data_IF_798947939507
#
_entry.id   IF_798947939507
#
_cell.length_a   1.000
_cell.length_b   1.000
_cell.length_c   1.000
_cell.angle_alpha   90.00
_cell.angle_beta   90.00
_cell.angle_gamma   90.00
#
_symmetry.space_group_name_H-M   'P 1'
#
loop_
_entity.id
_entity.type
_entity.pdbx_description
1 polymer ?
#
# COMPACT_ATOMS: atom_id res chain seq x y z
N UNK A 1 -15.49 -3.15 -9.74
CA UNK A 1 -14.52 -1.90 -8.93
C UNK A 1 -13.38 -2.54 -8.91
N UNK A 2 -12.04 -1.98 -9.05
CA UNK A 2 -11.20 -3.04 -8.36
C UNK A 2 -10.90 -2.18 -7.00
N UNK A 3 -10.40 -2.85 -5.84
CA UNK A 3 -10.41 -2.37 -4.45
C UNK A 3 -9.02 -2.17 -4.01
N UNK A 4 -8.99 -1.14 -3.13
CA UNK A 4 -7.14 -0.53 -2.93
C UNK A 4 -7.28 -0.24 -1.60
N UNK A 5 -6.54 -0.76 -0.59
CA UNK A 5 -6.52 -0.62 0.46
C UNK A 5 -5.12 0.21 0.55
N UNK A 6 -4.81 1.70 1.27
CA UNK A 6 -3.97 2.27 1.27
C UNK A 6 -3.62 2.57 2.93
N UNK A 7 -2.33 2.11 3.10
CA UNK A 7 -2.08 2.21 4.46
C UNK A 7 -0.90 3.28 5.14
N UNK A 8 -1.12 4.43 5.63
CA UNK A 8 -0.56 5.65 5.58
C UNK A 8 -0.95 6.07 7.11
N UNK A 9 -0.28 6.50 7.66
CA UNK A 9 -0.46 7.49 8.83
C UNK A 9 -0.67 9.05 8.65
N UNK A 10 -0.19 9.34 7.33
CA UNK A 10 -0.25 10.91 6.85
C UNK A 10 -1.60 10.68 6.28
N UNK A 11 -2.38 11.73 6.89
CA UNK A 11 -3.81 11.83 6.23
C UNK A 11 -4.04 12.82 4.98
N UNK A 12 -2.62 13.45 5.10
CA UNK A 12 -2.71 14.11 3.36
C UNK A 12 -2.08 13.66 2.31
N UNK A 13 -1.70 12.42 2.53
CA UNK A 13 -1.14 11.26 1.51
C UNK A 13 -2.28 10.37 1.03
N UNK A 14 -3.03 10.36 2.41
CA UNK A 14 -4.74 9.59 1.93
C UNK A 14 -5.69 10.72 1.31
N UNK A 15 -5.10 12.18 1.38
CA UNK A 15 -6.46 12.67 0.67
C UNK A 15 -6.03 12.89 -1.00
N UNK A 16 -4.61 13.00 -1.09
CA UNK A 16 -3.63 13.07 -2.41
C UNK A 16 -3.95 11.97 -3.48
N UNK A 17 -3.32 10.67 -2.61
CA UNK A 17 -3.11 8.98 -3.24
C UNK A 17 -5.16 9.23 -3.56
N UNK A 18 -5.70 9.30 -2.80
CA UNK A 18 -7.38 8.73 -2.89
C UNK A 18 -7.59 9.45 -4.06
N UNK A 19 -7.83 10.58 -4.52
CA UNK A 19 -7.93 11.49 -5.39
C UNK A 19 -7.67 10.38 -6.65
N UNK A 20 -6.39 10.70 -6.63
CA UNK A 20 -5.63 10.33 -7.94
C UNK A 20 -6.20 8.88 -8.33
N UNK A 21 -5.83 8.04 -7.22
CA UNK A 21 -6.57 6.62 -7.80
C UNK A 21 -7.78 6.18 -8.10
N UNK A 22 -9.01 7.23 -7.30
CA UNK A 22 -10.48 7.15 -8.05
C UNK A 22 -10.68 7.90 -9.17
N UNK A 23 -9.51 8.64 -9.66
CA UNK A 23 -9.84 9.12 -10.89
C UNK A 23 -9.27 7.97 -12.21
N UNK A 24 -8.03 7.30 -11.68
CA UNK A 24 -8.29 6.02 -12.83
C UNK A 24 -9.39 4.51 -12.49
N UNK A 25 -10.55 4.90 -11.40
CA UNK A 25 -11.54 3.85 -11.67
C UNK A 25 -11.12 3.07 -10.34
N UNK A 26 -10.55 3.10 -9.60
CA UNK A 26 -10.62 2.29 -8.32
C UNK A 26 -11.24 2.89 -6.56
N UNK A 27 -11.53 1.89 -6.33
CA UNK A 27 -11.87 2.03 -5.02
C UNK A 27 -10.94 1.87 -3.86
N UNK A 28 -10.96 3.25 -2.68
CA UNK A 28 -10.06 3.26 -2.21
C UNK A 28 -10.65 3.27 -0.91
N UNK A 29 -9.76 1.92 -0.17
CA UNK A 29 -10.00 2.56 1.05
C UNK A 29 -8.57 2.60 2.15
N UNK A 30 -9.31 3.57 3.40
CA UNK A 30 -8.22 4.31 3.85
C UNK A 30 -7.56 3.03 5.40
N UNK A 31 -6.83 3.22 5.85
CA UNK A 31 -5.89 2.88 6.93
C UNK A 31 -4.79 3.86 7.41
N UNK A 32 -5.02 4.25 8.84
CA UNK A 32 -3.96 4.78 9.43
C UNK A 32 -2.52 4.20 9.96
N UNK A 33 -3.50 3.13 10.41
CA UNK A 33 -2.03 2.11 11.12
C UNK A 33 -1.79 0.78 11.02
N UNK A 34 -0.87 -0.03 10.94
CA UNK A 34 -0.93 -1.72 10.74
C UNK A 34 -2.19 -2.09 11.17
N UNK A 35 -2.45 -1.92 12.51
CA UNK A 35 -3.31 -2.92 13.12
C UNK A 35 -5.02 -2.11 12.88
N UNK A 36 -5.42 -1.16 12.05
CA UNK A 36 -6.27 -0.96 11.39
C UNK A 36 -6.60 -1.56 10.12
N UNK A 37 -4.95 -1.63 9.24
CA UNK A 37 -5.19 -2.06 8.21
C UNK A 37 -5.64 -3.91 8.03
N UNK A 38 -4.90 -4.57 9.27
CA UNK A 38 -5.38 -5.69 9.34
C UNK A 38 -6.87 -6.10 9.70
N UNK A 39 -7.55 -5.32 10.71
CA UNK A 39 -8.68 -5.19 11.19
C UNK A 39 -9.67 -5.07 9.65
N UNK A 40 -9.39 -3.90 8.46
CA UNK A 40 -10.02 -4.25 7.56
C UNK A 40 -9.90 -5.28 6.30
N UNK A 41 -8.92 -6.24 6.07
CA UNK A 41 -8.74 -7.11 5.76
C UNK A 41 -9.75 -8.42 6.15
N UNK A 42 -10.30 -8.34 7.40
CA UNK A 42 -11.23 -9.06 7.58
C UNK A 42 -12.54 -8.35 7.12
N UNK A 43 -12.82 -6.84 6.83
CA UNK A 43 -14.14 -6.90 6.55
C UNK A 43 -13.86 -6.49 5.14
N UNK A 44 -13.04 -6.25 4.58
CA UNK A 44 -12.81 -6.37 2.81
C UNK A 44 -12.17 -7.11 2.14
N UNK A 45 -11.90 -7.03 0.81
CA UNK A 45 -11.01 -8.11 0.21
C UNK A 45 -10.70 -7.38 -0.63
N UNK A 46 -9.03 -6.76 -1.00
CA UNK A 46 -8.48 -5.74 -1.14
C UNK A 46 -8.34 -6.32 -2.57
N UNK A 47 -8.12 -5.74 -3.90
CA UNK A 47 -7.69 -6.54 -4.47
C UNK A 47 -6.00 -6.05 -4.72
N UNK A 48 -5.14 -4.78 -3.89
CA UNK A 48 -3.91 -4.36 -4.36
C UNK A 48 -4.08 -3.77 -2.51
N UNK A 49 -2.87 -3.35 -2.16
CA UNK A 49 -2.46 -3.24 -0.86
C UNK A 49 -1.39 -2.30 -0.72
N UNK A 50 -1.53 -0.91 -0.91
CA UNK A 50 -0.64 0.13 -0.55
C UNK A 50 -0.35 0.20 0.25
N UNK A 51 1.10 0.30 1.35
CA UNK A 51 1.69 -0.02 2.67
C UNK A 51 2.75 1.45 2.91
N UNK A 52 2.80 1.53 3.37
CA UNK A 52 3.92 2.90 3.75
C UNK A 52 4.70 1.80 5.19
N UNK A 53 5.95 2.34 4.81
CA UNK A 53 6.88 1.32 5.46
C UNK A 53 7.48 2.26 7.01
N UNK A 54 7.26 3.90 7.31
CA UNK A 54 7.05 4.33 8.67
C UNK A 54 6.21 4.86 8.91
N UNK A 55 5.74 3.65 9.89
CA UNK A 55 4.33 4.16 10.91
C UNK A 55 4.62 4.29 11.98
N UNK A 56 4.04 4.60 13.35
CA UNK A 56 4.52 4.59 14.44
C UNK A 56 3.33 3.37 15.10
N UNK A 57 4.30 2.57 16.07
CA UNK A 57 3.54 1.33 16.16
C UNK A 57 3.83 -0.06 15.57
N UNK A 58 3.02 -0.56 14.72
CA UNK A 58 3.58 -1.61 13.69
C UNK A 58 3.86 -0.86 12.73
N UNK A 59 4.91 -0.99 11.99
CA UNK A 59 5.97 -0.59 11.14
C UNK A 59 5.45 -1.35 10.05
N UNK A 60 5.94 -0.67 8.67
CA UNK A 60 4.67 -1.25 7.55
C UNK A 60 5.53 -2.94 6.80
N UNK A 61 6.88 -3.32 7.32
CA UNK A 61 7.79 -4.49 7.33
C UNK A 61 6.91 -5.22 8.14
N UNK A 62 6.27 -5.49 9.60
CA UNK A 62 5.43 -6.50 10.63
C UNK A 62 4.28 -6.31 9.60
N UNK A 63 3.45 -4.91 9.29
CA UNK A 63 2.34 -5.10 8.60
C UNK A 63 2.25 -6.10 7.34
N UNK A 64 3.33 -6.07 6.63
CA UNK A 64 3.35 -6.65 5.67
C UNK A 64 3.22 -8.31 5.95
N UNK A 65 4.71 -8.51 6.54
CA UNK A 65 4.14 -10.15 6.99
C UNK A 65 2.90 -10.67 7.18
N UNK A 66 2.48 -9.81 8.30
CA UNK A 66 1.34 -9.66 8.80
C UNK A 66 -0.03 -10.01 7.74
N UNK A 67 -0.05 -9.14 6.97
CA UNK A 67 -0.91 -9.15 5.85
C UNK A 67 -0.67 -10.87 5.11
N UNK A 68 0.55 -11.02 4.81
CA UNK A 68 0.62 -11.85 3.47
C UNK A 68 0.45 -13.12 4.44
N UNK A 69 0.60 -13.28 5.29
CA UNK A 69 0.16 -14.71 6.77
C UNK A 69 -1.56 -14.46 6.34
N UNK A 70 -2.34 -13.62 6.10
CA UNK A 70 -4.09 -13.37 5.88
C UNK A 70 -4.55 -13.50 4.75
N UNK A 71 -3.55 -13.25 3.76
CA UNK A 71 -4.27 -13.03 2.70
C UNK A 71 -2.76 -13.09 1.49
N UNK A 72 -1.96 -14.29 1.32
CA UNK A 72 -0.39 -14.43 0.75
C UNK A 72 -0.72 -14.31 -1.14
N UNK A 73 -1.90 -14.28 -1.61
CA UNK A 73 -1.95 -13.74 -3.02
C UNK A 73 -2.46 -12.01 -3.36
N UNK A 74 -2.79 -11.65 -2.24
CA UNK A 74 -2.80 -10.34 -2.43
C UNK A 74 -1.23 -9.41 -3.03
N UNK A 75 -1.42 -8.45 -4.00
CA UNK A 75 -0.23 -7.69 -4.06
C UNK A 75 0.10 -6.67 -3.03
N UNK A 76 1.26 -6.37 -3.13
CA UNK A 76 1.25 -5.20 -2.01
C UNK A 76 2.47 -4.44 -2.41
N UNK A 77 2.09 -3.07 -2.71
CA UNK A 77 3.02 -2.20 -3.16
C UNK A 77 3.86 -1.34 -1.87
N UNK A 78 4.88 -1.44 -1.13
CA UNK A 78 5.52 -0.61 -0.21
C UNK A 78 6.01 0.75 -0.61
N UNK A 79 5.58 1.68 -0.32
CA UNK A 79 5.90 2.66 -0.10
C UNK A 79 6.72 3.90 1.23
N UNK A 80 7.93 4.29 0.30
CA UNK A 80 8.72 4.45 1.48
C UNK A 80 9.13 6.38 1.41
N UNK A 81 9.34 7.52 1.92
CA UNK A 81 10.45 8.69 1.22
C UNK A 81 11.50 8.03 1.42
N UNK A 82 12.18 6.82 1.31
CA UNK A 82 13.27 6.51 1.56
C UNK A 82 14.25 5.72 0.46
N UNK A 83 15.35 5.67 -0.17
CA UNK A 83 15.27 5.05 -1.47
C UNK A 83 16.48 3.73 -0.80
N UNK A 84 16.93 4.09 -0.02
CA UNK A 84 18.06 3.38 0.72
C UNK A 84 17.23 1.35 1.08
N UNK A 85 16.14 1.84 1.37
CA UNK A 85 15.66 0.44 1.96
C UNK A 85 15.12 -0.65 0.35
N UNK A 86 15.33 0.09 -1.07
CA UNK A 86 14.90 -0.52 -1.54
C UNK A 86 15.61 -2.18 -2.14
N UNK A 87 16.44 -2.26 -1.76
CA UNK A 87 17.48 -3.03 -1.99
C UNK A 87 16.78 -4.38 -0.86
N UNK A 88 17.19 -3.86 0.03
CA UNK A 88 16.64 -5.41 0.98
C UNK A 88 15.22 -5.71 1.39
N UNK A 89 14.21 -4.49 0.93
CA UNK A 89 12.70 -5.13 1.03
C UNK A 89 12.59 -5.35 -0.20
N UNK A 90 13.00 -5.54 -1.36
CA UNK A 90 11.95 -5.79 -2.80
C UNK A 90 12.45 -7.26 -2.67
N UNK A 91 13.42 -8.28 -2.01
CA UNK A 91 14.03 -9.02 -2.01
C UNK A 91 12.99 -9.73 -0.69
N UNK A 92 11.82 -9.40 -0.37
CA UNK A 92 10.85 -9.62 0.95
C UNK A 92 9.15 -10.28 -0.06
N UNK A 93 8.50 -10.03 0.85
CA UNK A 93 7.31 -10.52 0.18
C UNK A 93 6.69 -9.59 -0.50
N UNK A 94 6.92 -8.02 -0.81
CA UNK A 94 6.46 -7.11 -1.18
C UNK A 94 6.37 -6.83 -2.85
N UNK A 95 5.35 -7.25 -3.41
CA UNK A 95 5.51 -7.64 -5.29
C UNK A 95 6.01 -6.31 -5.70
N UNK A 96 5.93 -4.71 -5.10
CA UNK A 96 6.91 -3.61 -5.63
C UNK A 96 7.12 -2.70 -4.56
N UNK A 97 8.45 -1.98 -4.67
CA UNK A 97 8.74 -1.11 -3.72
C UNK A 97 8.87 0.77 -4.63
N UNK A 98 8.01 1.60 -3.95
CA UNK A 98 8.16 2.55 -4.57
C UNK A 98 8.44 4.04 -3.74
N UNK A 99 9.60 4.07 -4.03
CA UNK A 99 9.85 5.74 -2.91
C UNK A 99 8.85 7.00 -3.39
N UNK A 100 8.50 7.63 -2.18
CA UNK A 100 7.31 8.71 -2.30
C UNK A 100 7.92 9.96 -3.67
N UNK A 101 6.84 10.31 -3.72
CA UNK A 101 7.01 11.60 -4.61
C UNK A 101 6.13 12.14 -4.97
N UNK A 102 6.14 13.34 -5.01
CA UNK A 102 4.75 14.92 -5.80
C UNK A 102 4.25 13.97 -7.00
N UNK A 103 5.04 12.77 -7.84
CA UNK A 103 4.80 12.58 -9.02
C UNK A 103 4.21 11.42 -8.71
N UNK A 104 3.14 10.59 -9.43
CA UNK A 104 2.60 9.50 -9.10
C UNK A 104 2.17 8.97 -10.24
N UNK A 105 2.91 8.82 -10.86
CA UNK A 105 3.18 8.05 -12.29
C UNK A 105 3.21 6.86 -12.06
N UNK A 106 4.61 6.81 -11.19
CA UNK A 106 5.41 5.66 -10.93
C UNK A 106 4.09 4.56 -10.10
N UNK A 107 3.61 4.75 -9.04
CA UNK A 107 2.73 4.69 -8.41
C UNK A 107 1.67 4.52 -9.41
N UNK A 108 0.94 5.25 -9.79
CA UNK A 108 0.15 4.39 -10.79
C UNK A 108 0.10 3.37 -11.98
N UNK A 109 1.35 3.45 -12.32
CA UNK A 109 1.67 2.52 -12.99
C UNK A 109 2.01 1.29 -12.76
N UNK A 110 2.52 1.12 -11.44
CA UNK A 110 2.80 -0.15 -10.45
C UNK A 110 1.56 -0.62 -10.41
N UNK A 111 0.43 0.04 -9.99
CA UNK A 111 -0.73 0.01 -9.64
C UNK A 111 -1.79 -1.22 -10.35
N UNK A 112 -1.77 -0.14 -11.63
CA UNK A 112 -1.68 -0.47 -13.13
C UNK A 112 -1.61 -2.08 -13.48
N UNK A 113 -0.43 -2.06 -13.42
CA UNK A 113 0.37 -3.67 -13.85
C UNK A 113 -0.30 -4.60 -12.93
N UNK A 114 -0.44 -4.26 -12.03
CA UNK A 114 -0.94 -5.64 -10.82
C UNK A 114 -2.20 -5.98 -10.48
N UNK A 115 -3.20 -4.71 -11.49
CA UNK A 115 -4.65 -5.39 -11.15
C UNK A 115 -4.93 -5.45 -12.66
N UNK A 116 -3.92 -5.64 -13.31
CA UNK A 116 -4.69 -5.82 -15.10
C UNK A 116 -5.06 -7.35 -15.27
#
# INVERSE_FOLDING_TARGET
>A
MKKILLVDDEESIHLLYREELEEEGYEVHSALTGEEALDKLHIITPDLIILDINMPGMNGIEALRRIKEINPKVPVILCSAYQEFKQDLASWASDEYIVKSSNLDELKAAVKKHLA
#
